data_IF_100365216806
#
_entry.id   IF_100365216806
#
_cell.length_a   1.000
_cell.length_b   1.000
_cell.length_c   1.000
_cell.angle_alpha   90.00
_cell.angle_beta   90.00
_cell.angle_gamma   90.00
#
_symmetry.space_group_name_H-M   'P 1'
#
loop_
_entity.id
_entity.type
_entity.pdbx_description
1 polymer ?
#
# COMPACT_ATOMS: atom_id res chain seq x y z
N UNK A 1 3.27 -1.25 -20.16
CA UNK A 1 3.27 -2.37 -18.59
C UNK A 1 1.94 -3.38 -18.44
N UNK A 2 0.80 -3.09 -18.47
CA UNK A 2 0.11 -4.08 -18.61
C UNK A 2 -0.02 -4.97 -20.01
N UNK A 3 0.30 -4.66 -21.24
CA UNK A 3 0.49 -5.51 -22.31
C UNK A 3 1.96 -6.72 -21.78
N UNK A 4 3.24 -5.83 -21.56
CA UNK A 4 3.79 -6.58 -21.34
C UNK A 4 4.28 -7.51 -19.86
N UNK A 5 3.02 -7.17 -18.89
CA UNK A 5 2.85 -8.00 -17.99
C UNK A 5 2.15 -9.04 -17.87
N UNK A 6 1.20 -9.33 -19.21
CA UNK A 6 0.25 -10.08 -19.43
C UNK A 6 0.88 -11.41 -20.10
N UNK A 7 1.65 -10.51 -21.12
CA UNK A 7 3.08 -11.72 -21.77
C UNK A 7 4.04 -12.38 -21.31
N UNK A 8 4.68 -11.70 -19.77
CA UNK A 8 5.24 -12.24 -19.06
C UNK A 8 4.10 -13.49 -17.78
N UNK A 9 3.04 -13.28 -17.49
CA UNK A 9 2.13 -14.06 -17.12
C UNK A 9 2.03 -15.29 -18.09
N UNK A 10 1.69 -15.11 -19.54
CA UNK A 10 1.59 -16.06 -19.95
C UNK A 10 2.51 -17.21 -20.50
N UNK A 11 4.12 -16.20 -20.20
CA UNK A 11 5.15 -17.17 -20.36
C UNK A 11 5.54 -17.67 -19.45
N UNK A 12 5.06 -17.37 -18.21
CA UNK A 12 5.16 -17.97 -17.12
C UNK A 12 4.22 -19.36 -16.44
N UNK A 13 2.97 -18.83 -17.06
CA UNK A 13 1.79 -19.96 -17.13
C UNK A 13 2.28 -21.15 -17.95
N UNK A 14 2.85 -20.93 -18.69
CA UNK A 14 3.47 -22.00 -19.94
C UNK A 14 4.91 -23.26 -19.76
N UNK A 15 5.21 -22.21 -18.44
CA UNK A 15 6.27 -23.41 -17.76
C UNK A 15 5.46 -23.85 -16.16
N UNK A 16 4.16 -23.90 -16.25
CA UNK A 16 3.60 -24.01 -14.94
C UNK A 16 4.16 -23.13 -13.58
N UNK A 17 4.31 -21.83 -13.90
CA UNK A 17 5.15 -21.03 -12.41
C UNK A 17 3.85 -19.88 -12.70
N UNK A 18 3.72 -18.90 -10.93
CA UNK A 18 3.36 -18.04 -10.79
C UNK A 18 4.10 -16.55 -11.53
N UNK A 19 3.83 -16.00 -12.34
CA UNK A 19 3.81 -15.22 -12.48
C UNK A 19 5.19 -14.42 -11.40
N UNK A 20 6.14 -13.49 -11.43
CA UNK A 20 7.01 -12.78 -10.88
C UNK A 20 6.30 -11.71 -9.79
N UNK A 21 6.62 -11.17 -8.98
CA UNK A 21 6.40 -9.65 -8.32
C UNK A 21 6.80 -8.58 -9.60
N UNK A 22 5.91 -7.54 -8.90
CA UNK A 22 6.58 -6.71 -9.79
C UNK A 22 7.03 -5.89 -9.42
N UNK A 23 8.36 -5.02 -10.09
CA UNK A 23 9.06 -3.97 -10.12
C UNK A 23 8.96 -2.94 -9.37
N UNK A 24 9.81 -2.02 -8.97
CA UNK A 24 9.79 -1.02 -8.38
C UNK A 24 9.34 -0.15 -9.62
N UNK A 25 9.90 -0.04 -11.24
CA UNK A 25 9.61 0.54 -12.15
C UNK A 25 8.24 0.09 -12.99
N UNK A 26 7.63 -1.72 -12.54
CA UNK A 26 5.88 -1.49 -12.74
C UNK A 26 5.28 -1.25 -11.77
N UNK A 27 5.67 -1.15 -10.55
CA UNK A 27 4.65 -0.19 -9.40
C UNK A 27 4.60 1.17 -9.61
N UNK A 28 5.74 2.08 -10.46
CA UNK A 28 5.54 3.31 -10.21
C UNK A 28 4.58 3.39 -11.90
N UNK A 29 4.79 2.46 -12.58
CA UNK A 29 3.71 2.75 -13.81
C UNK A 29 2.62 2.20 -13.52
N UNK A 30 2.43 0.94 -12.42
CA UNK A 30 1.06 1.23 -12.08
C UNK A 30 0.63 2.49 -11.04
N UNK A 31 1.37 3.20 -10.59
CA UNK A 31 0.83 4.05 -10.24
C UNK A 31 0.31 5.21 -10.69
N UNK A 32 0.77 5.63 -11.90
CA UNK A 32 -0.04 6.70 -13.01
C UNK A 32 -0.94 5.83 -13.81
N UNK A 33 -1.15 4.25 -13.95
CA UNK A 33 -2.50 3.97 -14.65
C UNK A 33 -3.95 3.97 -12.90
N UNK A 34 -3.24 4.27 -12.08
CA UNK A 34 -4.50 3.73 -10.92
C UNK A 34 -4.96 5.25 -10.69
N UNK A 35 -4.03 6.37 -11.08
CA UNK A 35 -4.71 7.58 -11.19
C UNK A 35 -5.34 8.15 -12.44
N UNK A 36 -5.32 7.42 -13.71
CA UNK A 36 -6.29 7.46 -14.67
C UNK A 36 -6.75 6.50 -15.33
N UNK A 37 -7.10 5.26 -14.88
CA UNK A 37 -7.60 4.25 -15.61
C UNK A 37 -8.10 4.16 -16.71
N UNK A 38 -7.63 3.30 -17.84
CA UNK A 38 -8.00 2.66 -18.72
C UNK A 38 -9.64 2.16 -18.60
N UNK A 39 -10.31 2.18 -19.31
CA UNK A 39 -11.61 1.60 -18.90
C UNK A 39 -11.61 -0.13 -19.20
N UNK A 40 -12.40 -0.81 -18.26
CA UNK A 40 -12.07 -2.09 -18.20
C UNK A 40 -10.72 -2.58 -17.29
N UNK A 41 -9.95 -2.02 -16.80
CA UNK A 41 -8.99 -2.34 -16.14
C UNK A 41 -9.00 -2.46 -14.82
N UNK A 42 -10.43 -1.60 -14.27
CA UNK A 42 -9.74 -1.29 -13.06
C UNK A 42 -9.45 -2.39 -12.19
N UNK A 43 -10.60 -3.65 -12.17
CA UNK A 43 -10.21 -4.68 -11.39
C UNK A 43 -8.65 -5.09 -11.28
N UNK A 44 -8.43 -5.13 -12.81
CA UNK A 44 -7.00 -5.53 -12.70
C UNK A 44 -5.85 -4.80 -11.96
N UNK A 45 -6.24 -3.61 -12.33
CA UNK A 45 -4.64 -2.08 -11.67
C UNK A 45 -5.07 -3.07 -9.97
N UNK A 46 -6.16 -2.64 -9.18
CA UNK A 46 -6.29 -2.86 -8.18
C UNK A 46 -6.21 -4.09 -7.83
N UNK A 47 -5.95 -5.37 -8.70
CA UNK A 47 -5.66 -7.17 -8.14
C UNK A 47 -3.92 -6.72 -7.99
N UNK A 48 -3.42 -5.68 -8.99
CA UNK A 48 -1.81 -6.05 -8.83
C UNK A 48 -1.31 -5.30 -7.87
N UNK A 49 -1.89 -4.26 -7.46
CA UNK A 49 -1.07 -3.20 -6.29
C UNK A 49 -2.00 -3.99 -4.99
N UNK A 50 -2.86 -4.62 -4.97
CA UNK A 50 -2.90 -5.77 -3.79
C UNK A 50 -2.17 -6.66 -3.24
N UNK A 51 -2.68 -7.46 -4.94
CA UNK A 51 -1.75 -9.06 -4.76
C UNK A 51 0.01 -9.50 -5.46
N UNK A 52 -0.12 -8.37 -6.23
CA UNK A 52 1.34 -8.01 -6.97
C UNK A 52 3.25 -7.57 -6.36
N UNK A 53 2.51 -6.82 -5.87
CA UNK A 53 3.73 -5.90 -5.10
C UNK A 53 4.54 -6.44 -3.94
N UNK A 54 5.57 -6.87 -3.32
CA UNK A 54 6.19 -7.29 -2.20
C UNK A 54 5.94 -6.81 -1.40
N UNK A 55 5.83 -7.75 -0.04
CA UNK A 55 5.76 -6.05 1.09
C UNK A 55 7.28 -6.02 1.64
N UNK A 56 7.24 -5.57 3.31
CA UNK A 56 8.26 -5.12 3.98
C UNK A 56 9.31 -3.69 3.16
N UNK A 57 10.77 -4.25 3.27
CA UNK A 57 11.49 -2.78 2.86
C UNK A 57 11.91 -3.14 0.81
N UNK A 58 11.34 -4.09 0.33
CA UNK A 58 11.26 -3.57 -0.97
C UNK A 58 11.68 -2.97 -1.75
N UNK A 59 12.18 -2.02 -2.86
CA UNK A 59 12.13 -1.19 -3.58
C UNK A 59 10.78 -1.27 -4.34
N UNK A 60 10.05 -1.85 -4.53
CA UNK A 60 8.17 -1.89 -5.21
C UNK A 60 7.67 -1.41 -3.88
N UNK A 61 8.02 -2.03 -2.87
CA UNK A 61 7.07 -1.69 -1.41
C UNK A 61 7.04 -0.55 -1.21
N UNK A 62 8.37 0.10 -1.03
CA UNK A 62 8.62 1.27 -1.16
C UNK A 62 8.09 2.90 -2.04
N UNK A 63 7.47 2.47 -3.23
CA UNK A 63 6.93 2.92 -4.27
C UNK A 63 5.42 2.95 -3.92
N UNK A 64 5.07 1.68 -3.75
CA UNK A 64 3.31 1.53 -3.27
C UNK A 64 2.84 2.39 -1.54
N UNK A 65 4.31 2.15 -0.94
CA UNK A 65 4.02 2.87 0.64
C UNK A 65 3.74 4.18 0.34
N UNK A 66 4.62 4.77 -0.33
CA UNK A 66 4.64 6.16 -0.42
C UNK A 66 3.44 6.64 -1.33
N UNK A 67 2.55 5.58 -2.56
CA UNK A 67 1.55 6.00 -2.99
C UNK A 67 0.60 6.21 -2.45
N UNK A 68 0.22 5.17 -1.32
CA UNK A 68 -0.87 4.92 -0.84
C UNK A 68 -0.51 6.46 0.36
N UNK A 69 0.33 6.48 1.25
CA UNK A 69 0.55 7.27 1.86
C UNK A 69 -0.16 9.08 1.30
N UNK A 70 0.25 9.37 0.58
CA UNK A 70 -0.14 10.10 -0.25
C UNK A 70 -1.60 9.96 -0.48
N UNK A 71 -2.30 8.84 -0.66
CA UNK A 71 -3.85 9.32 -1.36
C UNK A 71 -4.06 9.11 0.40
N UNK A 72 -3.83 8.63 0.88
CA UNK A 72 -4.55 8.98 2.63
C UNK A 72 -4.03 9.97 2.81
N UNK A 73 -3.45 10.81 2.73
CA UNK A 73 -3.10 12.45 3.18
C UNK A 73 -3.86 13.28 2.19
N UNK A 74 -4.62 13.04 0.78
CA UNK A 74 -4.53 13.90 -0.23
C UNK A 74 -3.78 14.51 -0.77
N UNK A 75 -2.85 14.35 -0.74
CA UNK A 75 -1.86 14.63 -1.87
C UNK A 75 -1.74 13.82 -3.01
N UNK A 76 -2.15 12.94 -3.34
CA UNK A 76 -2.35 11.98 -4.70
C UNK A 76 -3.87 11.64 -4.87
N UNK A 77 -4.43 11.43 -5.71
CA UNK A 77 -5.92 11.00 -6.28
C UNK A 77 -6.13 9.67 -7.25
N UNK A 78 -6.51 9.22 -6.62
CA UNK A 78 -6.91 7.88 -7.77
C UNK A 78 -8.36 7.43 -7.79
N UNK A 79 -9.50 7.57 -9.00
CA UNK A 79 -10.41 7.37 -8.79
C UNK A 79 -10.90 6.03 -8.30
N UNK A 80 -9.87 5.24 -8.12
CA UNK A 80 -10.20 3.50 -7.30
C UNK A 80 -9.48 3.59 -6.34
N UNK A 81 -9.28 4.18 -5.61
CA UNK A 81 -8.74 4.11 -4.06
C UNK A 81 -9.27 6.00 -3.40
N UNK A 82 -10.23 5.41 -2.29
CA UNK A 82 -10.34 6.48 -1.69
C UNK A 82 -9.61 6.32 -0.25
N UNK A 83 -9.05 7.43 0.55
CA UNK A 83 -8.28 7.60 1.40
C UNK A 83 -8.10 6.64 2.25
N UNK A 84 -9.44 5.51 2.61
CA UNK A 84 -9.97 4.88 3.87
C UNK A 84 -9.31 3.53 3.49
N UNK A 85 -9.54 3.50 2.23
CA UNK A 85 -8.76 2.13 1.56
C UNK A 85 -7.42 2.12 1.42
N UNK A 86 -6.89 3.44 1.09
CA UNK A 86 -5.30 3.40 1.18
C UNK A 86 -4.73 2.61 2.26
N UNK A 87 -5.39 3.44 3.53
CA UNK A 87 -5.16 2.99 5.07
C UNK A 87 -5.25 1.48 5.02
N UNK A 88 -6.07 0.93 4.50
CA UNK A 88 -6.58 -0.65 4.68
C UNK A 88 -5.47 -1.66 4.28
N UNK A 89 -4.95 -1.24 2.54
CA UNK A 89 -4.25 -1.12 1.49
C UNK A 89 -2.57 -1.06 2.67
N UNK A 90 -1.94 -0.24 3.07
CA UNK A 90 -0.93 0.13 4.04
C UNK A 90 -1.00 -1.08 5.07
N UNK A 91 -2.03 -1.34 5.53
CA UNK A 91 -2.37 -2.42 6.62
C UNK A 91 -1.59 -3.68 6.44
N UNK A 92 -1.95 -4.02 5.30
CA UNK A 92 -1.56 -5.46 4.06
C UNK A 92 -0.20 -6.14 3.98
N UNK A 93 1.01 -4.64 4.30
CA UNK A 93 2.25 -4.63 3.56
C UNK A 93 3.02 -4.94 5.07
N UNK A 94 2.54 -5.94 5.82
CA UNK A 94 3.45 -6.29 6.78
C UNK A 94 4.37 -6.10 7.63
N UNK A 95 5.14 -4.49 7.47
CA UNK A 95 5.85 -3.88 8.04
C UNK A 95 6.69 -3.13 7.42
N UNK A 96 7.84 -2.18 7.54
CA UNK A 96 8.61 -1.84 6.49
C UNK A 96 8.17 -0.25 6.25
N UNK A 97 8.24 0.39 5.19
CA UNK A 97 7.27 1.64 4.74
C UNK A 97 6.29 1.73 4.96
N UNK A 98 5.73 0.96 5.67
CA UNK A 98 3.93 1.16 5.44
C UNK A 98 3.76 1.72 7.15
N UNK A 99 4.66 1.21 7.77
CA UNK A 99 4.60 1.80 9.13
C UNK A 99 4.71 3.23 9.82
N UNK A 100 5.48 3.53 9.40
CA UNK A 100 5.28 4.95 9.46
C UNK A 100 4.06 5.84 8.78
N UNK A 101 3.65 5.64 7.91
CA UNK A 101 2.76 6.57 7.39
C UNK A 101 1.37 6.06 8.44
N UNK A 102 1.22 4.92 8.65
CA UNK A 102 0.14 4.65 9.50
C UNK A 102 0.17 5.05 10.76
N UNK A 103 1.10 5.26 11.66
CA UNK A 103 1.48 6.29 12.85
C UNK A 103 1.43 7.42 12.68
N UNK A 104 1.74 8.38 11.61
CA UNK A 104 1.54 9.60 11.27
C UNK A 104 -0.13 9.65 11.03
N UNK A 105 -0.87 8.35 10.69
CA UNK A 105 -2.30 8.63 10.84
C UNK A 105 -3.07 8.74 11.78
N UNK A 106 -2.50 8.10 13.27
CA UNK A 106 -2.94 8.44 14.75
C UNK A 106 -3.80 9.69 14.61
N UNK A 107 -2.69 10.56 14.26
CA UNK A 107 -3.32 12.30 14.64
C UNK A 107 -4.34 12.83 13.18
N UNK A 108 -4.60 12.02 12.46
CA UNK A 108 -5.65 12.02 11.48
C UNK A 108 -7.25 12.16 12.13
N UNK A 109 -7.91 13.11 11.73
CA UNK A 109 -9.41 13.40 12.38
C UNK A 109 -9.94 12.40 11.85
N UNK A 110 -10.12 11.76 10.66
CA UNK A 110 -10.69 10.95 9.76
C UNK A 110 -9.98 9.55 9.61
N UNK A 111 -8.92 9.21 9.45
CA UNK A 111 -8.24 8.22 9.46
C UNK A 111 -7.57 7.85 10.77
N UNK A 112 -7.67 8.01 11.70
CA UNK A 112 -7.06 7.41 13.13
C UNK A 112 -7.65 6.33 13.42
N UNK A 113 -8.97 5.85 13.15
CA UNK A 113 -9.81 4.58 13.79
C UNK A 113 -9.21 3.84 12.90
N UNK A 114 -9.17 3.88 11.60
CA UNK A 114 -8.89 2.54 10.53
C UNK A 114 -7.08 2.82 10.63
N UNK A 115 -6.22 3.57 10.75
CA UNK A 115 -4.77 2.75 11.04
C UNK A 115 -4.76 2.39 12.46
N UNK A 116 -5.83 3.15 13.24
CA UNK A 116 -5.13 1.82 14.42
C UNK A 116 -5.75 0.49 14.00
N UNK A 117 -6.74 0.30 13.68
CA UNK A 117 -6.74 -1.09 13.28
C UNK A 117 -6.31 -2.03 12.41
N UNK A 118 -5.32 -0.91 11.49
CA UNK A 118 -4.32 -1.52 11.07
C UNK A 118 -3.13 -2.08 11.69
N UNK A 119 -2.89 -1.12 12.62
CA UNK A 119 -1.50 -1.51 13.84
C UNK A 119 -1.70 -2.37 14.19
N UNK A 120 -3.08 -2.35 14.58
CA UNK A 120 -2.89 -3.88 15.85
C UNK A 120 -2.53 -4.79 15.93
N UNK A 121 -2.40 -5.16 13.68
CA UNK A 121 -2.24 -6.63 13.36
C UNK A 121 -0.39 -6.99 12.67
N UNK A 122 0.07 -5.36 12.72
CA UNK A 122 1.35 -5.23 12.75
C UNK A 122 2.15 -5.53 13.52
N UNK A 123 3.03 -6.79 13.27
CA UNK A 123 4.36 -7.31 14.34
C UNK A 123 5.69 -6.56 14.47
N UNK A 124 5.75 -5.82 12.91
CA UNK A 124 7.09 -6.01 12.74
C UNK A 124 7.30 -3.99 12.84
N UNK A 125 6.74 -3.83 14.22
CA UNK A 125 6.86 -2.19 14.25
C UNK A 125 7.89 -1.68 14.93
N UNK A 126 8.99 -2.59 15.46
CA UNK A 126 10.27 -2.20 16.40
C UNK A 126 10.25 -0.85 17.05
N UNK A 127 10.90 -0.40 16.56
CA UNK A 127 11.43 0.92 17.36
C UNK A 127 9.98 1.81 17.19
N UNK A 128 8.97 2.13 16.51
CA UNK A 128 7.97 2.70 16.14
C UNK A 128 6.76 2.10 17.29
N UNK A 129 6.81 1.11 17.77
CA UNK A 129 6.46 0.49 18.76
C UNK A 129 6.31 2.04 20.36
N UNK A 130 7.56 2.92 20.34
CA UNK A 130 7.55 4.06 20.77
C UNK A 130 6.88 4.85 20.41
N UNK A 131 7.10 5.45 19.39
CA UNK A 131 6.23 6.82 18.53
C UNK A 131 4.40 6.47 19.05
N UNK A 132 3.86 5.06 18.63
CA UNK A 132 2.73 4.93 19.44
C UNK A 132 2.39 4.78 20.54
N UNK A 133 3.70 4.43 21.30
CA UNK A 133 3.53 4.57 22.75
C UNK A 133 3.31 6.71 23.59
N UNK A 134 4.38 7.17 22.52
CA UNK A 134 4.35 8.77 22.78
C UNK A 134 2.92 9.17 22.57
N UNK A 135 2.28 8.96 21.23
CA UNK A 135 1.21 9.01 21.33
C UNK A 135 -0.03 8.79 22.21
N UNK A 136 0.03 7.66 22.36
CA UNK A 136 -1.19 7.39 23.57
C UNK A 136 -0.72 8.10 24.95
N UNK A 137 0.47 8.17 25.21
CA UNK A 137 0.80 8.75 26.79
C UNK A 137 0.59 10.35 26.20
N UNK A 138 0.51 10.69 25.31
CA UNK A 138 -0.16 12.73 25.24
C UNK A 138 -1.58 12.61 24.98
N UNK A 139 -2.32 11.48 24.62
CA UNK A 139 -3.61 11.21 25.37
C UNK A 139 -4.58 11.19 23.47
N UNK A 140 -3.63 10.69 22.46
CA UNK A 140 -4.60 9.63 21.46
C UNK A 140 -5.40 8.97 21.77
N UNK A 141 -6.16 8.87 21.96
CA UNK A 141 -7.51 7.59 22.51
C UNK A 141 -6.91 6.55 21.06
N UNK A 142 -6.49 6.38 19.58
CA UNK A 142 -6.67 5.48 18.82
C UNK A 142 -5.15 4.95 18.68
N UNK A 143 -4.24 5.49 19.57
CA UNK A 143 -2.64 5.16 19.82
C UNK A 143 -2.60 4.36 21.39
#
# INVERSE_FOLDING_TARGET
MLEAYREHVAERASQGIPPLPLSAEQVAALVELLKAPPAGEEETLLELLTERVPPGVDDAAYVKAAFLAAVARGEAHSPLLDKRRAVELLGTMLGGYNVAPLVDLLDDAELSEVAAEQLKFTLLMFDAFHDVEEKARAGNANA
#
